data_IF_377502039311
#
_entry.id   IF_377502039311
#
_cell.length_a   1.000
_cell.length_b   1.000
_cell.length_c   1.000
_cell.angle_alpha   90.00
_cell.angle_beta   90.00
_cell.angle_gamma   90.00
#
_symmetry.space_group_name_H-M   'P 1'
#
loop_
_entity.id
_entity.type
_entity.pdbx_description
1 polymer ?
#
# COMPACT_ATOMS: atom_id res chain seq x y z
N UNK A 1 11.73 -15.13 -5.79
CA UNK A 1 11.40 -13.83 -4.74
C UNK A 1 11.08 -12.78 -5.17
N UNK A 2 9.72 -12.26 -4.67
CA UNK A 2 9.70 -10.74 -5.18
C UNK A 2 9.11 -9.73 -3.97
N UNK A 3 9.21 -9.00 -4.13
CA UNK A 3 8.69 -7.67 -3.28
C UNK A 3 7.10 -7.12 -4.07
N UNK A 4 6.58 -7.26 -2.73
CA UNK A 4 5.32 -6.42 -3.47
C UNK A 4 5.08 -5.17 -3.05
N UNK A 5 4.77 -4.08 -3.18
CA UNK A 5 4.73 -2.68 -2.89
C UNK A 5 3.32 -2.54 -2.96
N UNK A 6 2.82 -1.83 -2.35
CA UNK A 6 1.36 -1.44 -2.35
C UNK A 6 0.82 0.06 -1.14
N UNK A 7 0.21 1.02 -2.31
CA UNK A 7 -0.01 2.13 -1.57
C UNK A 7 -1.33 2.19 -1.51
N UNK A 8 -1.78 2.32 -0.57
CA UNK A 8 -3.43 2.23 -0.33
C UNK A 8 -3.93 3.53 0.58
N UNK A 9 -5.44 3.43 0.95
CA UNK A 9 -5.69 4.79 1.87
C UNK A 9 -5.39 4.09 3.48
N UNK A 10 -5.37 5.00 4.10
CA UNK A 10 -5.02 4.65 5.33
C UNK A 10 -6.27 3.68 6.20
N UNK A 11 -7.55 4.40 6.35
CA UNK A 11 -8.48 3.75 6.50
C UNK A 11 -8.57 2.09 5.89
N UNK A 12 -8.43 1.54 5.34
CA UNK A 12 -8.07 0.33 4.59
C UNK A 12 -6.98 -0.63 4.92
N UNK A 13 -6.24 -0.45 6.07
CA UNK A 13 -5.16 -1.11 6.60
C UNK A 13 -5.64 -2.28 7.31
N UNK A 14 -6.93 -2.39 7.21
CA UNK A 14 -7.88 -3.59 8.28
C UNK A 14 -8.00 -4.63 7.34
N UNK A 15 -8.65 -4.28 6.30
CA UNK A 15 -8.36 -4.77 5.30
C UNK A 15 -7.11 -5.89 4.40
N UNK A 16 -6.01 -4.75 4.52
CA UNK A 16 -5.16 -5.44 4.13
C UNK A 16 -4.53 -6.36 5.09
N UNK A 17 -4.53 -6.03 6.29
CA UNK A 17 -4.12 -7.18 7.13
C UNK A 17 -5.20 -8.86 6.96
N UNK A 18 -6.58 -8.35 6.77
CA UNK A 18 -7.10 -9.75 6.40
C UNK A 18 -6.93 -10.13 5.01
N UNK A 19 -6.36 -9.50 4.23
CA UNK A 19 -6.31 -10.66 2.49
C UNK A 19 -4.57 -11.04 3.19
N UNK A 20 -3.82 -10.40 3.60
CA UNK A 20 -2.87 -11.21 3.86
C UNK A 20 -2.88 -12.22 5.02
N UNK A 21 -3.90 -12.13 5.86
CA UNK A 21 -3.82 -13.56 6.57
C UNK A 21 -4.69 -14.32 5.96
N UNK A 22 -5.56 -14.01 4.55
CA UNK A 22 -6.26 -15.04 4.19
C UNK A 22 -5.25 -15.63 3.23
N UNK A 23 -4.44 -15.14 2.73
CA UNK A 23 -3.63 -15.61 1.88
C UNK A 23 -2.59 -16.54 2.82
N UNK A 24 -2.41 -16.81 4.04
CA UNK A 24 -1.14 -17.31 4.89
C UNK A 24 0.09 -16.37 5.00
N UNK A 25 -0.29 -15.02 4.68
CA UNK A 25 0.70 -14.20 5.05
C UNK A 25 1.11 -13.26 6.68
N UNK A 26 2.27 -14.00 7.06
CA UNK A 26 1.97 -13.85 8.72
C UNK A 26 3.29 -12.03 8.53
N UNK A 27 4.08 -11.56 7.90
CA UNK A 27 4.76 -10.51 7.71
C UNK A 27 4.98 -9.70 6.79
N UNK A 28 5.12 -8.55 7.15
CA UNK A 28 4.91 -7.16 6.24
C UNK A 28 5.29 -6.25 6.79
N UNK A 29 5.72 -4.90 6.33
CA UNK A 29 5.71 -3.79 6.55
C UNK A 29 5.25 -2.78 6.55
N UNK A 30 4.80 -2.03 7.20
CA UNK A 30 4.00 -0.70 7.03
C UNK A 30 4.45 0.62 7.09
N UNK A 31 4.37 1.66 6.39
CA UNK A 31 5.07 3.22 6.83
C UNK A 31 4.15 3.60 5.78
N UNK A 32 4.42 5.38 7.03
CA UNK A 32 3.34 6.31 6.17
C UNK A 32 4.18 7.36 5.46
N UNK A 33 3.30 7.63 4.16
CA UNK A 33 4.17 8.28 2.97
C UNK A 33 2.36 9.46 2.79
N UNK A 34 3.21 10.19 1.78
CA UNK A 34 2.48 10.96 1.10
C UNK A 34 2.41 10.79 -0.92
N UNK A 35 1.20 11.03 -0.99
CA UNK A 35 0.85 10.97 -2.43
C UNK A 35 0.33 12.26 -2.99
N UNK A 36 0.56 12.27 -4.29
CA UNK A 36 0.46 13.61 -4.64
C UNK A 36 -0.19 12.73 -6.14
N UNK A 37 -1.31 13.59 -6.74
CA UNK A 37 -2.55 12.50 -7.61
C UNK A 37 -3.65 13.72 -8.38
N UNK A 38 -4.61 12.65 -9.29
CA UNK A 38 -5.56 13.28 -9.27
C UNK A 38 -6.51 13.81 -8.60
N UNK A 39 -6.81 13.20 -7.27
CA UNK A 39 -7.11 13.67 -6.15
C UNK A 39 -6.60 14.62 -5.22
N UNK A 40 -7.75 15.71 -5.57
CA UNK A 40 -7.61 17.00 -4.48
C UNK A 40 -7.86 17.02 -3.18
N UNK A 41 -6.27 17.32 -2.75
CA UNK A 41 -5.80 16.80 -1.31
C UNK A 41 -6.89 17.93 -0.40
N UNK A 42 -6.88 17.72 1.12
CA UNK A 42 -7.74 18.51 1.91
C UNK A 42 -7.29 19.85 1.92
N UNK A 43 -8.44 21.22 1.93
CA UNK A 43 -7.66 22.58 1.96
C UNK A 43 -7.98 22.72 3.41
N UNK A 44 -6.29 23.14 3.84
CA UNK A 44 -6.47 23.06 5.05
C UNK A 44 -6.25 24.85 5.10
N UNK A 45 -7.04 25.75 6.00
CA UNK A 45 -7.29 27.04 6.28
C UNK A 45 -6.33 26.86 7.77
N UNK A 46 -5.16 27.88 7.52
CA UNK A 46 -4.17 28.24 8.60
C UNK A 46 -4.23 29.76 8.90
N UNK A 47 -5.15 30.07 10.12
CA UNK A 47 -4.62 31.85 10.07
C UNK A 47 -5.84 32.92 8.96
N UNK A 48 -6.36 32.09 7.98
CA UNK A 48 -7.11 32.95 7.05
C UNK A 48 -6.52 32.50 6.20
N UNK A 49 -5.22 31.73 5.63
CA UNK A 49 -4.68 31.66 4.49
C UNK A 49 -4.91 30.34 4.11
N UNK A 50 -5.26 30.17 3.15
CA UNK A 50 -5.59 28.72 2.34
C UNK A 50 -4.21 27.65 1.92
N UNK A 51 -3.88 27.22 2.54
CA UNK A 51 -2.63 26.29 2.06
C UNK A 51 -3.43 24.95 1.64
N UNK A 52 -3.13 25.01 0.22
CA UNK A 52 -3.93 23.63 -0.70
C UNK A 52 -2.25 22.73 -0.40
N UNK A 53 -2.79 21.89 0.41
CA UNK A 53 -1.77 20.53 0.73
C UNK A 53 -2.30 19.40 -0.18
N UNK A 54 -1.49 19.75 -1.67
CA UNK A 54 -1.81 18.58 -2.36
C UNK A 54 -1.25 17.80 -2.34
N UNK A 55 -1.14 17.28 -0.93
CA UNK A 55 -0.25 15.67 -0.58
C UNK A 55 -1.50 14.98 0.38
N UNK A 56 -1.61 13.97 -0.03
CA UNK A 56 -2.58 12.90 0.54
C UNK A 56 -1.73 12.22 1.17
N UNK A 57 -2.05 12.03 2.19
CA UNK A 57 -0.96 10.87 3.77
C UNK A 57 -2.37 9.69 3.01
N UNK A 58 -1.33 8.46 2.73
CA UNK A 58 -1.34 7.20 2.49
C UNK A 58 -0.77 6.18 3.53
N UNK A 59 -1.00 5.09 3.55
CA UNK A 59 0.04 4.03 3.74
C UNK A 59 0.79 2.83 2.96
N UNK A 60 2.42 2.88 2.86
CA UNK A 60 2.70 1.82 2.21
C UNK A 60 3.02 0.84 2.81
N UNK A 61 2.76 -0.61 1.95
CA UNK A 61 2.65 -1.86 2.68
C UNK A 61 3.86 -2.09 1.99
N UNK A 62 4.46 -3.65 2.54
CA UNK A 62 6.14 -3.80 1.72
C UNK A 62 5.52 -5.59 2.21
N UNK A 63 5.69 -5.95 1.06
CA UNK A 63 5.84 -8.01 1.52
C UNK A 63 6.80 -8.39 0.85
N UNK A 64 7.66 -9.41 1.23
CA UNK A 64 8.19 -10.20 0.72
C UNK A 64 7.70 -11.88 0.78
N UNK A 65 7.71 -12.26 -1.03
CA UNK A 65 7.05 -13.10 -0.93
C UNK A 65 8.38 -14.07 -2.25
N UNK A 66 8.18 -15.56 -1.88
CA UNK A 66 9.21 -16.92 -2.19
C UNK A 66 8.87 -16.71 -3.93
N UNK A 67 7.94 -16.20 -4.79
CA UNK A 67 7.24 -16.84 -5.70
C UNK A 67 6.67 -16.00 -7.05
N UNK A 68 6.84 -15.48 -8.55
CA UNK A 68 5.65 -14.86 -9.25
C UNK A 68 4.27 -15.34 -8.92
N UNK A 69 3.87 -16.03 -8.61
CA UNK A 69 2.51 -16.04 -8.44
C UNK A 69 2.16 -15.32 -7.36
N UNK A 70 2.85 -16.33 -6.42
CA UNK A 70 2.80 -15.25 -5.20
C UNK A 70 2.33 -13.93 -4.84
N UNK A 71 3.59 -12.98 -5.47
CA UNK A 71 3.31 -12.03 -5.70
C UNK A 71 1.80 -11.62 -6.46
N UNK A 72 2.14 -11.88 -7.70
CA UNK A 72 0.14 -12.47 -8.21
C UNK A 72 -1.35 -12.24 -7.17
N UNK A 73 -1.09 -13.40 -6.73
CA UNK A 73 -2.21 -13.54 -6.01
C UNK A 73 -2.68 -12.48 -4.66
N UNK A 74 -1.11 -11.92 -3.85
CA UNK A 74 -1.29 -11.09 -3.34
C UNK A 74 -1.43 -9.49 -3.87
N UNK A 75 -1.57 -9.28 -5.21
CA UNK A 75 -1.65 -8.26 -6.02
C UNK A 75 -2.97 -8.17 -6.55
N UNK A 76 -3.95 -9.14 -6.63
CA UNK A 76 -5.18 -9.72 -6.83
C UNK A 76 -5.80 -9.02 -6.21
N UNK A 77 -5.67 -9.95 -4.75
CA UNK A 77 -6.38 -9.86 -3.76
C UNK A 77 -6.40 -8.56 -3.00
N UNK A 78 -5.08 -7.71 -2.73
CA UNK A 78 -5.50 -6.67 -2.37
C UNK A 78 -5.76 -5.67 -3.60
N UNK A 79 -6.15 -5.72 -4.81
CA UNK A 79 -6.65 -4.95 -5.49
C UNK A 79 -8.07 -5.09 -5.64
N UNK A 80 -8.60 -6.43 -5.31
CA UNK A 80 -10.41 -7.10 -5.12
C UNK A 80 -10.71 -5.81 -4.04
N UNK A 81 -9.63 -6.30 -2.76
CA UNK A 81 -10.62 -6.06 -1.48
C UNK A 81 -10.56 -4.46 -1.08
N UNK A 82 -9.76 -4.02 -1.93
CA UNK A 82 -9.19 -2.16 -1.61
C UNK A 82 -9.65 -1.38 -2.70
N UNK A 83 -10.36 -1.92 -3.53
CA UNK A 83 -11.08 -1.21 -4.55
C UNK A 83 -12.59 -0.25 -4.32
N UNK A 84 -12.44 1.00 -4.07
CA UNK A 84 -13.97 1.66 -3.87
C UNK A 84 -14.31 2.07 -5.23
N UNK A 85 -13.70 2.16 -6.63
CA UNK A 85 -14.44 2.12 -7.82
C UNK A 85 -14.13 4.03 -7.58
N UNK A 86 -13.30 4.51 -6.87
CA UNK A 86 -13.44 5.88 -6.71
C UNK A 86 -11.55 6.42 -7.20
N UNK A 87 -11.18 7.37 -7.44
CA UNK A 87 -10.08 7.81 -7.94
C UNK A 87 -9.12 8.28 -6.60
N UNK A 88 -7.92 7.57 -6.29
CA UNK A 88 -7.15 7.35 -5.03
C UNK A 88 -7.37 6.47 -4.21
N UNK A 89 -8.17 4.79 -4.92
CA UNK A 89 -7.96 3.66 -4.52
C UNK A 89 -6.23 3.23 -4.10
N UNK A 90 -5.28 3.62 -4.99
CA UNK A 90 -3.65 3.19 -4.52
C UNK A 90 -3.06 2.93 -5.81
N UNK A 91 -1.87 2.23 -5.72
CA UNK A 91 -1.59 1.05 -6.74
C UNK A 91 -0.69 0.02 -5.97
N UNK A 92 -1.01 -0.88 -6.54
CA UNK A 92 0.14 -1.81 -6.39
C UNK A 92 1.11 -2.20 -7.39
N UNK A 93 2.67 -2.68 -7.05
CA UNK A 93 3.59 -2.88 -7.55
C UNK A 93 4.64 -3.86 -7.18
N UNK A 94 4.53 -5.29 -7.96
CA UNK A 94 5.64 -6.05 -8.28
C UNK A 94 7.05 -5.85 -8.62
N UNK A 95 8.36 -6.05 -8.01
CA UNK A 95 9.74 -6.13 -8.05
C UNK A 95 10.24 -7.18 -7.74
N UNK A 96 11.16 -7.79 -8.54
CA UNK A 96 12.01 -9.02 -9.05
C UNK A 96 13.11 -8.49 -7.66
N UNK A 97 13.25 -9.70 -6.46
CA UNK A 97 14.31 -9.27 -6.02
C UNK A 97 15.55 -10.18 -5.93
N UNK A 98 16.73 -9.28 -5.83
CA UNK A 98 18.46 -10.16 -6.32
C UNK A 98 18.90 -10.72 -5.70
N UNK A 99 18.80 -10.39 -3.86
CA UNK A 99 19.03 -10.64 -2.94
C UNK A 99 18.09 -10.55 -1.93
N UNK A 100 17.93 -11.50 -0.52
CA UNK A 100 17.87 -11.12 0.39
C UNK A 100 17.96 -12.61 2.07
N UNK A 101 18.15 -11.76 2.95
CA UNK A 101 18.85 -12.72 4.21
C UNK A 101 17.78 -12.15 5.60
N UNK A 102 17.74 -13.46 5.95
CA UNK A 102 17.02 -13.49 7.37
C UNK A 102 18.38 -13.12 8.34
N UNK A 103 17.58 -11.97 9.53
CA UNK A 103 18.74 -11.57 10.04
C UNK A 103 19.26 -12.64 11.05
N UNK A 104 17.91 -13.16 11.69
CA UNK A 104 17.17 -14.25 13.16
C UNK A 104 17.29 -15.70 12.48
N UNK A 105 18.48 -16.84 12.48
CA UNK A 105 17.89 -17.91 11.87
C UNK A 105 16.76 -19.08 12.63
#
# INVERSE_FOLDING_TARGET
>A
MMMVEAIVRVEKLEEVKKCMAGLGINGFTISSCFGYGEEEGPREEYRGRRYDSDLIERMKVEVVCGSVEEATAISSSLSDALSTGRPGDGMVFSFPLSSYSKIRK
#
